data_IF_752406483501
#
_entry.id   IF_752406483501
#
_cell.length_a   1.000
_cell.length_b   1.000
_cell.length_c   1.000
_cell.angle_alpha   90.00
_cell.angle_beta   90.00
_cell.angle_gamma   90.00
#
_symmetry.space_group_name_H-M   'P 1'
#
loop_
_entity.id
_entity.type
_entity.pdbx_description
1 polymer ?
#
# COMPACT_ATOMS: atom_id res chain seq x y z
N UNK A 1 -5.92 8.33 -7.48
CA UNK A 1 -5.27 9.02 -7.77
C UNK A 1 -5.56 9.60 -9.30
N UNK A 2 -5.72 10.55 -9.41
CA UNK A 2 -6.00 11.34 -11.30
C UNK A 2 -4.80 12.03 -10.92
N UNK A 3 -2.96 12.06 -11.15
CA UNK A 3 -2.06 12.73 -11.80
C UNK A 3 -1.65 12.67 -13.16
N UNK A 4 -2.53 13.18 -14.14
CA UNK A 4 -1.81 12.80 -15.40
C UNK A 4 -1.30 14.11 -15.48
N UNK A 5 -0.08 14.39 -15.75
CA UNK A 5 0.68 15.99 -15.50
C UNK A 5 0.41 16.77 -16.40
N UNK A 6 -0.48 17.78 -16.53
CA UNK A 6 -0.77 18.49 -17.68
C UNK A 6 0.64 19.24 -17.94
N UNK A 7 0.69 19.01 -19.41
CA UNK A 7 2.57 19.63 -19.38
C UNK A 7 2.87 21.02 -19.63
N UNK A 8 1.37 21.90 -18.94
CA UNK A 8 1.45 23.14 -18.70
C UNK A 8 1.47 23.74 -17.55
N UNK A 9 1.53 22.80 -16.51
CA UNK A 9 2.03 22.75 -14.96
C UNK A 9 3.19 24.36 -14.72
N UNK A 10 2.54 24.90 -13.67
CA UNK A 10 4.17 25.74 -13.53
C UNK A 10 5.15 25.05 -12.46
N UNK A 11 6.37 25.31 -12.28
CA UNK A 11 7.54 25.31 -11.97
C UNK A 11 6.87 24.71 -10.17
N UNK A 12 6.36 26.38 -9.89
CA UNK A 12 5.91 26.00 -8.16
C UNK A 12 4.51 25.31 -8.18
N UNK A 13 3.53 25.06 -8.85
CA UNK A 13 2.82 23.93 -9.01
C UNK A 13 3.05 22.97 -8.86
N UNK A 14 3.97 22.30 -9.55
CA UNK A 14 5.03 21.22 -9.44
C UNK A 14 5.59 20.48 -8.39
N UNK A 15 5.89 21.78 -7.83
CA UNK A 15 7.03 21.75 -6.65
C UNK A 15 5.74 21.55 -5.09
N UNK A 16 4.79 22.62 -5.88
CA UNK A 16 3.13 21.23 -4.46
C UNK A 16 2.69 21.03 -4.56
N UNK A 17 2.78 20.20 -5.36
CA UNK A 17 2.28 18.99 -5.63
C UNK A 17 2.94 18.10 -5.10
N UNK A 18 4.74 17.96 -5.62
CA UNK A 18 5.71 16.62 -5.12
C UNK A 18 5.52 17.05 -4.15
N UNK A 19 5.42 18.35 -3.24
CA UNK A 19 5.67 18.15 -1.64
C UNK A 19 3.83 17.81 -0.68
N UNK A 20 3.04 18.19 -1.15
CA UNK A 20 1.64 17.46 -1.07
C UNK A 20 1.76 15.93 -1.26
N UNK A 21 2.42 15.03 -2.17
CA UNK A 21 2.75 13.40 -2.18
C UNK A 21 3.74 13.39 -1.17
N UNK A 22 4.53 13.98 -0.99
CA UNK A 22 5.89 13.58 -0.06
C UNK A 22 5.00 13.62 1.50
N UNK A 23 4.09 15.14 1.81
CA UNK A 23 3.72 14.53 2.71
C UNK A 23 2.12 13.73 3.10
N UNK A 24 1.21 13.62 2.29
CA UNK A 24 1.14 12.44 2.50
C UNK A 24 1.22 10.96 2.76
N UNK A 25 2.84 11.00 1.87
CA UNK A 25 3.00 9.25 2.06
C UNK A 25 3.80 9.10 3.80
N UNK A 26 4.39 10.31 4.20
CA UNK A 26 4.83 10.50 5.31
C UNK A 26 3.52 10.35 6.36
N UNK A 27 2.65 10.83 5.99
CA UNK A 27 1.50 10.96 6.88
C UNK A 27 0.50 9.53 6.75
N UNK A 28 0.61 8.89 6.01
CA UNK A 28 0.09 7.42 5.40
C UNK A 28 0.71 6.21 6.38
N UNK A 29 2.44 6.54 6.34
CA UNK A 29 3.12 5.42 7.03
C UNK A 29 3.16 6.12 8.93
N UNK A 30 3.20 6.98 9.03
CA UNK A 30 2.45 7.34 10.14
C UNK A 30 1.20 7.45 11.16
N UNK A 31 0.21 7.42 9.99
CA UNK A 31 -1.38 6.88 10.38
C UNK A 31 -1.67 5.20 10.37
N UNK A 32 -0.47 4.14 9.63
CA UNK A 32 -0.49 2.73 9.98
C UNK A 32 -0.05 2.54 11.57
N UNK A 33 0.60 3.64 12.43
CA UNK A 33 1.34 3.29 13.56
C UNK A 33 0.79 4.15 14.54
N UNK A 34 -0.18 5.29 14.60
CA UNK A 34 -0.29 5.89 15.10
C UNK A 34 -2.00 5.31 15.52
N UNK A 35 -2.74 5.29 13.91
CA UNK A 35 -4.02 4.42 14.40
C UNK A 35 -4.61 3.30 14.65
N UNK A 36 -5.27 3.07 16.04
CA UNK A 36 -5.55 2.50 16.90
C UNK A 36 -6.25 1.61 16.05
N UNK A 37 -6.44 0.56 15.67
CA UNK A 37 -7.26 -0.46 14.93
C UNK A 37 -7.62 -1.57 15.61
N UNK A 38 -8.84 -2.31 15.06
CA UNK A 38 -8.80 -3.40 14.96
C UNK A 38 -7.62 -4.76 15.78
N UNK A 39 -7.27 -4.25 14.29
CA UNK A 39 -5.54 -5.43 14.54
C UNK A 39 -4.96 -4.03 14.54
N UNK A 40 -4.42 -3.78 15.04
CA UNK A 40 -2.88 -3.01 15.14
C UNK A 40 -1.58 -3.35 14.86
N UNK A 41 -0.75 -2.66 13.69
CA UNK A 41 0.10 -2.53 13.46
C UNK A 41 0.91 -1.75 14.71
N UNK A 42 2.42 -2.75 14.93
CA UNK A 42 3.02 -2.42 15.61
C UNK A 42 4.28 -1.64 15.33
N UNK A 43 4.92 -0.13 15.96
CA UNK A 43 5.90 0.34 15.38
C UNK A 43 7.06 -0.59 15.21
N UNK A 44 7.74 -1.51 15.41
CA UNK A 44 8.81 -2.21 15.76
C UNK A 44 8.68 -3.41 14.64
N UNK A 45 7.61 -4.18 13.92
CA UNK A 45 7.58 -4.55 13.25
C UNK A 45 7.43 -3.60 11.70
N UNK A 46 6.80 -2.26 11.50
CA UNK A 46 7.28 -1.43 10.44
C UNK A 46 8.66 -1.10 10.55
N UNK A 47 9.22 -0.74 11.36
CA UNK A 47 10.93 -0.30 11.96
C UNK A 47 11.49 -1.32 11.21
N UNK A 48 11.16 -3.00 11.26
CA UNK A 48 11.78 -4.25 10.75
C UNK A 48 11.57 -4.66 9.68
N UNK A 49 10.68 -4.13 8.94
CA UNK A 49 10.54 -4.33 7.12
C UNK A 49 11.21 -3.33 6.49
N UNK A 50 11.49 -1.74 6.96
CA UNK A 50 11.88 -0.41 6.57
C UNK A 50 13.31 -0.71 6.72
N UNK A 51 14.04 -1.83 8.46
CA UNK A 51 15.63 -2.06 8.32
C UNK A 51 16.03 -3.38 7.49
N UNK A 52 15.01 -3.87 6.95
CA UNK A 52 14.97 -5.23 6.22
C UNK A 52 15.70 -4.97 4.62
N UNK A 53 15.15 -3.97 4.50
CA UNK A 53 15.18 -3.77 2.70
C UNK A 53 16.70 -3.37 3.01
N UNK A 54 17.75 -3.83 2.13
CA UNK A 54 18.98 -3.76 1.52
C UNK A 54 18.89 -2.50 0.56
N UNK A 55 17.73 -2.39 0.15
CA UNK A 55 17.19 -1.24 -0.71
C UNK A 55 16.90 0.21 -0.47
N UNK A 56 16.69 1.28 -0.61
CA UNK A 56 16.14 2.66 -0.25
C UNK A 56 14.87 2.45 -0.74
N UNK A 57 15.03 1.56 -1.63
CA UNK A 57 13.38 1.88 -2.42
C UNK A 57 12.66 1.81 -1.76
N UNK A 58 10.89 2.53 -1.37
CA UNK A 58 9.82 2.73 -1.25
C UNK A 58 8.70 2.68 -1.85
N UNK A 59 7.56 1.72 -2.22
CA UNK A 59 6.86 2.52 -3.09
C UNK A 59 5.42 2.47 -2.26
N UNK A 60 4.69 3.41 -2.44
CA UNK A 60 3.28 3.55 -1.49
C UNK A 60 2.31 3.33 -2.72
N UNK A 61 1.20 2.91 -2.29
CA UNK A 61 0.48 2.58 -3.43
C UNK A 61 -1.05 2.67 -2.61
N UNK A 62 -2.32 3.09 -3.05
CA UNK A 62 -3.86 3.66 -2.19
C UNK A 62 -4.46 3.23 -3.56
N UNK A 63 -5.19 2.32 -3.14
CA UNK A 63 -6.72 1.75 -4.06
C UNK A 63 -7.76 2.06 -2.99
N UNK A 64 -9.14 2.39 -3.52
CA UNK A 64 -10.37 1.99 -2.70
C UNK A 64 -11.50 1.57 -4.17
N UNK A 65 -12.31 0.49 -3.26
CA UNK A 65 -12.99 -0.21 -3.53
C UNK A 65 -13.97 -0.83 -2.62
N UNK A 66 -15.12 -1.55 -2.74
CA UNK A 66 -16.16 -2.05 -2.23
C UNK A 66 -15.31 -3.28 -1.17
N UNK A 67 -14.31 -3.90 -1.44
CA UNK A 67 -13.98 -5.18 -0.94
C UNK A 67 -12.53 -4.73 -0.87
N UNK A 68 -11.79 -5.65 0.57
CA UNK A 68 -10.45 -5.31 0.55
C UNK A 68 -9.41 -5.98 -0.92
N UNK A 69 -9.54 -7.16 -1.49
CA UNK A 69 -9.14 -7.43 -2.39
C UNK A 69 -9.07 -6.72 -3.54
N UNK A 70 -10.13 -6.01 -3.94
CA UNK A 70 -10.47 -5.38 -5.19
C UNK A 70 -9.34 -3.61 -4.86
N UNK A 71 -9.38 -3.61 -3.51
CA UNK A 71 -9.13 -2.03 -3.24
C UNK A 71 -7.28 -2.69 -3.63
N UNK A 72 -7.35 -3.33 -3.14
CA UNK A 72 -5.27 -3.97 -2.92
C UNK A 72 -5.12 -3.99 -4.35
N UNK A 73 -5.42 -4.84 -5.40
CA UNK A 73 -5.30 -4.87 -6.67
C UNK A 73 -5.45 -3.52 -7.23
N UNK A 74 -6.86 -2.21 -7.23
CA UNK A 74 -6.53 -1.51 -7.19
C UNK A 74 -5.29 -0.12 -7.06
N UNK A 75 -4.73 -0.54 -5.79
CA UNK A 75 -3.87 -0.19 -5.59
C UNK A 75 -2.31 -0.77 -5.89
N UNK A 76 -2.58 -2.07 -6.49
CA UNK A 76 -0.82 -2.29 -7.24
C UNK A 76 -1.11 -2.36 -8.73
N UNK A 77 -2.52 -1.73 -9.19
CA UNK A 77 -2.54 -1.76 -10.47
C UNK A 77 -2.05 0.19 -10.67
N UNK A 78 -2.34 0.31 -9.88
CA UNK A 78 -2.29 2.10 -9.43
C UNK A 78 -0.76 2.54 -11.06
N UNK A 79 -1.35 3.68 -11.60
CA UNK A 79 -0.64 4.92 -12.57
C UNK A 79 0.41 5.57 -11.95
N UNK A 80 0.49 5.81 -10.52
CA UNK A 80 1.32 6.06 -10.07
C UNK A 80 2.41 5.52 -9.48
N UNK A 81 1.85 4.00 -9.78
CA UNK A 81 3.46 3.10 -9.53
C UNK A 81 4.43 3.07 -10.88
N UNK A 82 5.53 3.33 -10.74
CA UNK A 82 6.51 3.29 -11.43
C UNK A 82 7.06 2.25 -11.28
N UNK A 83 6.98 1.28 -10.60
CA UNK A 83 7.98 -0.27 -10.78
C UNK A 83 6.36 -0.97 -10.28
N UNK A 84 6.44 -2.67 -10.76
CA UNK A 84 5.78 -3.77 -10.10
C UNK A 84 6.32 -4.07 -8.83
N UNK A 85 5.08 -4.48 -8.52
CA UNK A 85 5.43 -4.94 -6.85
C UNK A 85 5.85 -6.13 -6.37
N UNK A 86 5.76 -7.32 -7.48
CA UNK A 86 6.27 -8.48 -8.25
C UNK A 86 7.57 -8.93 -7.27
N UNK A 87 8.52 -7.76 -6.86
CA UNK A 87 9.80 -7.54 -6.43
C UNK A 87 10.14 -7.59 -4.61
N UNK A 88 8.86 -7.05 -4.19
CA UNK A 88 8.95 -6.44 -3.21
C UNK A 88 8.81 -7.90 -2.19
N UNK A 89 9.95 -7.67 -0.96
CA UNK A 89 9.85 -8.54 -0.01
C UNK A 89 9.32 -8.22 1.45
N UNK A 90 9.28 -6.88 1.72
CA UNK A 90 8.60 -6.48 2.60
C UNK A 90 7.66 -5.49 2.05
N UNK A 91 6.01 -6.14 2.70
CA UNK A 91 5.27 -5.52 2.75
C UNK A 91 4.32 -4.78 3.54
N UNK A 92 3.83 -3.93 4.30
CA UNK A 92 2.87 -3.17 5.21
C UNK A 92 1.70 -2.82 4.28
N UNK A 93 0.53 -3.46 4.48
CA UNK A 93 -0.71 -3.53 4.12
C UNK A 93 -1.75 -2.61 5.27
N UNK A 94 -2.75 -1.79 5.16
CA UNK A 94 -3.62 -1.06 5.98
C UNK A 94 -4.90 -1.15 4.96
N UNK A 95 -5.73 -1.44 6.25
CA UNK A 95 -6.92 -1.37 5.09
C UNK A 95 -7.66 -0.61 6.30
N UNK A 96 -8.25 0.44 5.77
CA UNK A 96 -9.70 1.56 6.14
C UNK A 96 -10.90 1.18 5.90
N UNK A 97 -12.05 0.83 6.41
CA UNK A 97 -13.59 0.54 5.58
C UNK A 97 -14.40 0.14 6.66
N UNK A 98 -15.32 -0.23 6.66
CA UNK A 98 -16.57 0.08 7.51
C UNK A 98 -16.85 -1.28 8.34
N UNK A 99 -17.88 -1.21 9.21
CA UNK A 99 -17.85 -2.29 10.72
C UNK A 99 -18.38 -3.26 9.72
N UNK A 100 -19.26 -3.90 8.26
CA UNK A 100 -19.22 -4.98 7.45
C UNK A 100 -17.68 -5.78 7.27
N UNK A 101 -16.38 -4.97 7.44
CA UNK A 101 -15.36 -5.80 6.90
C UNK A 101 -15.12 -7.17 7.77
N UNK A 102 -14.84 -8.21 7.12
CA UNK A 102 -15.01 -9.44 8.26
C UNK A 102 -13.25 -9.28 7.69
N UNK A 103 -12.65 -10.40 8.79
CA UNK A 103 -11.59 -10.59 8.84
C UNK A 103 -11.28 -12.03 7.60
N UNK A 104 -12.22 -12.31 7.11
CA UNK A 104 -12.23 -13.43 5.99
C UNK A 104 -11.81 -12.44 4.72
N UNK A 105 -12.27 -11.52 4.51
CA UNK A 105 -11.71 -10.60 3.33
C UNK A 105 -10.74 -10.04 3.84
N UNK A 106 -10.12 -9.68 4.64
CA UNK A 106 -8.51 -9.41 4.87
C UNK A 106 -8.03 -10.49 4.22
N UNK A 107 -7.59 -11.50 4.66
CA UNK A 107 -6.84 -12.87 4.06
C UNK A 107 -7.29 -13.24 2.96
N UNK A 108 -8.41 -13.03 2.26
CA UNK A 108 -8.38 -13.18 0.45
C UNK A 108 -7.59 -11.59 0.11
N UNK A 109 -7.37 -10.52 0.45
CA UNK A 109 -6.72 -9.04 0.48
C UNK A 109 -4.88 -10.01 0.60
N UNK A 110 -4.50 -10.28 1.69
CA UNK A 110 -3.14 -11.03 1.93
C UNK A 110 -2.59 -11.80 1.10
N UNK A 111 -3.51 -12.69 0.77
CA UNK A 111 -3.45 -14.04 -0.23
C UNK A 111 -3.27 -13.31 -1.74
N UNK A 112 -4.04 -12.12 -2.37
CA UNK A 112 -3.68 -11.72 -2.87
C UNK A 112 -2.29 -11.21 -3.59
N UNK A 113 -1.87 -10.17 -2.14
CA UNK A 113 -0.65 -9.71 -2.51
C UNK A 113 0.56 -10.93 -3.03
N UNK A 114 0.41 -11.96 -1.59
CA UNK A 114 1.30 -13.13 -1.92
C UNK A 114 1.51 -13.76 -3.22
N UNK A 115 0.51 -13.88 -4.21
CA UNK A 115 0.02 -14.28 -5.26
C UNK A 115 0.85 -13.36 -6.28
N UNK A 116 1.23 -12.09 -5.93
CA UNK A 116 1.51 -10.68 -6.85
C UNK A 116 2.86 -10.19 -6.51
N UNK A 117 3.60 -11.06 -5.22
CA UNK A 117 5.03 -10.12 -4.99
C UNK A 117 5.74 -11.10 -5.12
N UNK A 118 7.14 -10.98 -3.79
CA UNK A 118 7.99 -11.81 -4.11
C UNK A 118 7.30 -13.41 -2.97
N UNK A 119 8.09 -14.77 -3.54
CA UNK A 119 7.23 -15.76 -2.42
C UNK A 119 7.55 -15.77 -1.45
N UNK A 120 8.94 -14.92 -1.01
CA UNK A 120 9.35 -14.57 0.19
C UNK A 120 8.82 -13.55 0.97
N UNK A 121 7.81 -12.42 0.37
CA UNK A 121 7.34 -11.49 1.12
C UNK A 121 7.24 -11.59 2.61
N UNK A 122 7.16 -10.88 3.27
CA UNK A 122 6.76 -10.70 4.52
C UNK A 122 5.52 -9.35 4.76
N UNK A 123 4.39 -9.82 5.07
CA UNK A 123 3.57 -8.86 4.98
C UNK A 123 2.68 -8.61 6.59
N UNK A 124 2.95 -7.41 6.71
CA UNK A 124 2.13 -6.97 7.76
C UNK A 124 1.19 -5.97 7.61
N UNK A 125 -0.25 -6.54 8.22
CA UNK A 125 -1.58 -6.48 7.65
C UNK A 125 -2.17 -5.68 9.33
N UNK A 126 -2.73 -4.20 8.87
CA UNK A 126 -3.45 -3.25 9.64
C UNK A 126 -4.82 -3.61 9.28
N UNK A 127 -5.72 -2.87 10.26
CA UNK A 127 -7.02 -3.04 9.95
C UNK A 127 -7.70 -2.39 10.99
N UNK A 128 -8.24 -0.89 10.60
CA UNK A 128 -8.97 0.15 10.60
C UNK A 128 -10.37 0.29 10.52
N UNK A 129 -10.91 0.19 11.72
CA UNK A 129 -12.71 0.32 11.53
C UNK A 129 -13.14 1.67 11.59
N UNK A 130 -13.90 2.58 10.55
CA UNK A 130 -14.48 3.54 10.06
C UNK A 130 -15.82 3.64 9.53
N UNK A 131 -17.13 4.20 10.40
CA UNK A 131 -18.61 3.79 9.94
C UNK A 131 -18.58 5.03 9.00
N UNK A 132 -18.35 5.94 8.40
CA UNK A 132 -18.00 6.85 7.23
C UNK A 132 -17.09 6.00 6.65
N UNK A 133 -17.13 5.21 6.30
CA UNK A 133 -16.66 4.25 5.09
C UNK A 133 -17.19 2.91 4.89
N UNK A 134 -18.63 3.08 5.14
CA UNK A 134 -19.44 2.55 4.96
C UNK A 134 -19.60 1.91 3.54
N UNK A 135 -19.81 0.63 3.21
CA UNK A 135 -19.76 -0.07 1.79
C UNK A 135 -18.28 -0.05 0.73
N UNK A 136 -16.95 0.78 1.46
CA UNK A 136 -15.95 1.00 0.88
C UNK A 136 -15.06 0.63 1.65
N UNK A 137 -14.13 0.64 1.08
CA UNK A 137 -12.41 -0.04 1.87
C UNK A 137 -11.87 0.79 1.04
N UNK A 138 -10.55 1.08 1.58
CA UNK A 138 -9.57 1.87 1.41
C UNK A 138 -7.93 1.00 1.42
N UNK A 139 -7.67 0.53 0.57
CA UNK A 139 -5.89 -0.56 0.94
C UNK A 139 -5.23 0.72 0.72
N UNK A 140 -4.57 0.97 1.84
CA UNK A 140 -2.93 1.49 1.80
C UNK A 140 -1.85 0.57 1.65
N UNK A 141 -1.32 0.71 0.47
CA UNK A 141 -0.05 -0.26 0.43
C UNK A 141 1.70 0.33 0.78
N UNK A 142 2.49 -0.41 1.40
CA UNK A 142 3.73 0.29 1.69
C UNK A 142 4.56 -0.79 1.47
N UNK A 143 5.49 -0.98 -0.21
CA UNK A 143 6.54 -1.97 -0.77
C UNK A 143 7.93 -1.86 -0.28
N UNK A 144 8.70 -2.64 0.27
CA UNK A 144 10.42 -2.48 0.19
C UNK A 144 11.18 -3.44 0.02
N UNK A 145 12.04 -3.10 0.14
CA UNK A 145 13.06 -4.63 -0.31
C UNK A 145 12.89 -5.41 -1.27
N UNK A 146 12.82 -4.46 -2.65
CA UNK A 146 13.36 -5.19 -3.97
C UNK A 146 13.98 -5.72 -4.48
N UNK A 147 13.60 -7.34 -4.91
CA UNK A 147 14.33 -7.70 -5.14
C UNK A 147 14.17 -7.78 -6.84
N UNK A 148 15.66 -6.78 -7.58
CA UNK A 148 15.45 -6.62 -8.95
C UNK A 148 15.69 -7.71 -9.60
N UNK A 149 16.20 -8.95 -9.51
CA UNK A 149 16.76 -9.99 -9.94
C UNK A 149 15.12 -10.94 -9.31
N UNK A 150 14.15 -10.58 -8.96
CA UNK A 150 13.11 -11.72 -9.61
C UNK A 150 11.95 -10.98 -10.81
N UNK A 151 11.99 -12.12 -11.53
CA UNK A 151 11.15 -12.27 -12.36
C UNK A 151 9.54 -13.01 -11.67
N UNK A 152 8.57 -12.57 -12.00
CA UNK A 152 7.52 -13.54 -11.92
C UNK A 152 7.19 -14.28 -12.59
N UNK A 153 6.77 -15.60 -12.53
CA UNK A 153 6.37 -16.57 -13.65
C UNK A 153 5.27 -15.97 -14.15
N UNK A 154 5.58 -15.95 -15.64
CA UNK A 154 4.41 -15.37 -16.58
C UNK A 154 3.36 -16.23 -16.26
N UNK A 155 2.06 -15.65 -16.01
CA UNK A 155 0.68 -16.53 -15.92
C UNK A 155 0.30 -16.63 -17.40
N UNK A 156 0.31 -17.99 -17.21
CA UNK A 156 -0.06 -18.98 -18.83
C UNK A 156 -1.36 -18.94 -19.31
#
# INVERSE_FOLDING_TARGET
LMIAPDRKMSFVDAFALADEVLRQTVGCVAELILTTGVINVDFADVTTIFRQSASSETLLAIGTDETPQKAVRKAMESPLLDRSTAGARGVVLNLTGGPAMSLRDVDEAVRYIHGHAHPEVNIIAGLVVQESMAGKVQATLVATDFDESYVPPEEG
#
